data_IF_131875020465
#
_entry.id   IF_131875020465
#
_cell.length_a   1.000
_cell.length_b   1.000
_cell.length_c   1.000
_cell.angle_alpha   90.00
_cell.angle_beta   90.00
_cell.angle_gamma   90.00
#
_symmetry.space_group_name_H-M   'P 1'
#
loop_
_entity.id
_entity.type
_entity.pdbx_description
1 polymer ?
#
# COMPACT_ATOMS: atom_id res chain seq x y z
N UNK A 1 -0.99 -1.47 -6.86
CA UNK A 1 -0.97 -0.43 -8.13
C UNK A 1 -1.73 0.52 -7.99
N UNK A 2 -3.19 0.38 -7.87
CA UNK A 2 -4.27 1.55 -7.90
C UNK A 2 -4.21 1.98 -6.93
N UNK A 3 -3.82 1.93 -5.58
CA UNK A 3 -3.02 3.36 -4.52
C UNK A 3 -2.68 4.37 -5.20
N UNK A 4 -1.66 4.31 -5.95
CA UNK A 4 -0.81 5.24 -7.16
C UNK A 4 -1.78 5.66 -7.95
N UNK A 5 -2.34 4.72 -8.37
CA UNK A 5 -3.45 5.83 -9.69
C UNK A 5 -4.26 6.78 -8.66
N UNK A 6 -4.67 6.14 -7.76
CA UNK A 6 -5.78 6.95 -7.21
C UNK A 6 -5.58 8.11 -6.18
N UNK A 7 -4.29 8.09 -6.10
CA UNK A 7 -3.62 9.30 -4.94
C UNK A 7 -3.42 10.37 -6.03
N UNK A 8 -2.67 9.87 -7.15
CA UNK A 8 -2.23 11.07 -8.69
C UNK A 8 -3.25 11.61 -8.96
N UNK A 9 -4.77 10.82 -8.87
CA UNK A 9 -5.88 11.22 -9.43
C UNK A 9 -6.87 12.07 -8.35
N UNK A 10 -6.60 12.06 -7.56
CA UNK A 10 -7.57 12.88 -6.37
C UNK A 10 -5.73 14.15 -6.10
N UNK A 11 -4.90 13.53 -6.09
CA UNK A 11 -3.90 14.74 -6.66
C UNK A 11 -4.20 16.26 -7.60
N UNK A 12 -4.11 15.23 -8.43
CA UNK A 12 -4.42 16.41 -9.83
C UNK A 12 -6.05 16.80 -10.25
N UNK A 13 -6.70 16.36 -9.31
CA UNK A 13 -8.31 16.63 -9.47
C UNK A 13 -9.08 16.96 -8.36
N UNK A 14 -9.52 17.86 -8.30
CA UNK A 14 -10.77 18.05 -7.06
C UNK A 14 -12.05 17.78 -7.36
N UNK A 15 -12.40 16.56 -6.00
CA UNK A 15 -13.71 16.10 -6.32
C UNK A 15 -14.76 16.77 -5.43
N UNK A 16 -15.88 17.14 -6.05
CA UNK A 16 -16.59 18.30 -5.51
C UNK A 16 -16.85 17.36 -3.92
N UNK A 17 -17.47 16.17 -4.30
CA UNK A 17 -17.85 15.64 -3.00
C UNK A 17 -16.77 14.11 -3.35
N UNK A 18 -16.01 13.80 -2.94
CA UNK A 18 -15.05 12.92 -2.36
C UNK A 18 -15.14 12.55 -0.65
N UNK A 19 -15.56 10.68 -1.40
CA UNK A 19 -16.54 10.22 0.01
C UNK A 19 -15.14 9.39 0.80
N UNK A 20 -15.39 8.64 1.15
CA UNK A 20 -14.52 7.82 1.49
C UNK A 20 -13.21 7.16 1.21
N UNK A 21 -12.26 7.22 1.20
CA UNK A 21 -10.53 6.66 0.62
C UNK A 21 -10.31 5.80 1.44
N UNK A 22 -9.98 4.22 0.91
CA UNK A 22 -9.44 3.31 1.26
C UNK A 22 -8.28 2.24 0.82
N UNK A 23 -7.43 2.10 1.59
CA UNK A 23 -6.37 1.63 0.57
C UNK A 23 -6.44 0.34 1.33
N UNK A 24 -5.96 -0.50 0.62
CA UNK A 24 -5.35 -1.84 1.45
C UNK A 24 -4.11 -1.92 1.06
N UNK A 25 -3.39 -2.08 1.81
CA UNK A 25 -1.64 -2.82 2.02
C UNK A 25 -1.40 -1.76 0.60
N UNK A 26 -1.21 -0.21 0.93
CA UNK A 26 -0.56 0.99 -0.04
C UNK A 26 0.97 0.63 -0.20
N UNK A 27 2.14 0.38 -1.05
CA UNK A 27 3.16 0.38 -1.23
C UNK A 27 3.29 2.56 -0.92
N UNK A 28 2.60 3.23 -0.03
CA UNK A 28 2.52 4.99 -0.13
C UNK A 28 3.60 5.60 -0.23
N UNK A 29 4.76 4.65 0.29
CA UNK A 29 6.38 5.64 0.44
C UNK A 29 7.22 4.61 -0.31
N UNK A 30 6.76 3.48 -0.94
CA UNK A 30 7.44 2.33 -1.89
C UNK A 30 7.62 1.12 -1.12
N UNK A 31 8.56 0.35 -1.61
CA UNK A 31 8.86 -0.74 -0.90
C UNK A 31 10.44 -0.83 -1.13
N UNK A 32 11.04 -1.96 0.02
CA UNK A 32 12.63 -2.45 -0.61
C UNK A 32 12.59 -3.17 -1.87
N UNK A 33 11.49 -4.05 -1.83
CA UNK A 33 11.27 -4.93 -3.26
C UNK A 33 11.04 -4.49 -4.22
N UNK A 34 10.96 -3.24 -4.49
CA UNK A 34 11.60 -2.55 -5.78
C UNK A 34 12.87 -1.97 -5.68
N UNK A 35 13.06 -1.37 -4.92
CA UNK A 35 14.69 -1.07 -4.90
C UNK A 35 15.67 -2.35 -4.85
N UNK A 36 15.68 -3.27 -5.17
CA UNK A 36 16.33 -4.21 -4.94
C UNK A 36 16.87 -4.83 -6.58
N UNK A 37 17.58 -5.06 -7.04
CA UNK A 37 17.95 -6.53 -8.35
C UNK A 37 17.07 -7.18 -8.10
N UNK A 38 16.41 -8.36 -7.42
CA UNK A 38 15.86 -9.03 -7.90
C UNK A 38 14.09 -8.41 -8.04
N UNK A 39 14.13 -7.53 -8.07
CA UNK A 39 12.59 -6.63 -8.77
C UNK A 39 13.00 -6.54 -10.32
N UNK A 40 14.31 -6.48 -10.66
CA UNK A 40 14.10 -7.30 -12.16
C UNK A 40 13.55 -8.64 -12.42
N UNK A 41 13.85 -9.45 -11.67
CA UNK A 41 13.85 -10.78 -12.01
C UNK A 41 12.09 -11.01 -11.25
N UNK A 42 11.77 -9.98 -10.90
CA UNK A 42 9.83 -10.06 -10.59
C UNK A 42 9.07 -9.45 -11.38
N UNK A 43 9.57 -8.72 -12.70
CA UNK A 43 9.53 -7.72 -13.43
C UNK A 43 8.54 -8.90 -14.37
N UNK A 44 8.94 -10.05 -14.47
CA UNK A 44 8.36 -11.06 -15.35
C UNK A 44 6.52 -11.26 -14.14
N UNK A 45 6.56 -11.15 -13.40
CA UNK A 45 5.25 -11.62 -12.48
C UNK A 45 4.22 -10.15 -12.11
N UNK A 46 5.49 -9.11 -11.84
CA UNK A 46 4.60 -7.91 -11.47
C UNK A 46 4.59 -7.11 -12.26
N UNK A 47 5.33 -6.75 -13.44
CA UNK A 47 5.46 -5.97 -14.84
C UNK A 47 6.26 -4.91 -14.89
N UNK A 48 6.34 -3.96 -15.15
CA UNK A 48 7.66 -2.85 -15.28
C UNK A 48 7.24 -1.12 -14.31
N UNK A 49 5.81 -2.08 -13.91
CA UNK A 49 5.32 -0.43 -13.23
C UNK A 49 5.88 -1.14 -11.44
N UNK A 50 6.23 -2.02 -10.99
CA UNK A 50 7.42 -2.27 -10.16
C UNK A 50 8.81 -1.20 -9.68
N UNK A 51 9.23 -0.60 -10.71
CA UNK A 51 9.93 0.04 -10.24
C UNK A 51 9.61 1.76 -10.32
N UNK A 52 8.41 2.02 -10.31
CA UNK A 52 7.63 3.06 -9.99
C UNK A 52 7.57 3.26 -8.21
N UNK A 53 7.57 1.85 -7.34
CA UNK A 53 6.98 2.03 -5.94
C UNK A 53 8.23 1.97 -5.30
N UNK A 54 9.77 2.51 -5.53
CA UNK A 54 11.04 2.43 -5.27
C UNK A 54 10.75 3.79 -4.12
N UNK A 55 11.84 3.22 -2.96
CA UNK A 55 11.43 3.94 -1.82
C UNK A 55 12.06 5.35 -1.79
N UNK A 56 13.12 5.70 -2.97
CA UNK A 56 14.10 6.75 -3.67
C UNK A 56 13.05 8.01 -3.69
N UNK A 57 13.55 8.86 -2.92
CA UNK A 57 12.48 10.30 -3.03
C UNK A 57 11.90 10.80 -4.53
N UNK A 58 12.46 10.49 -4.90
CA UNK A 58 12.02 10.78 -6.38
C UNK A 58 11.38 9.86 -7.26
N UNK A 59 10.59 9.07 -6.49
CA UNK A 59 10.26 6.96 -7.33
C UNK A 59 8.78 8.76 -7.40
N UNK A 60 7.86 7.86 -8.22
CA UNK A 60 7.01 8.33 -8.45
C UNK A 60 5.72 8.35 -6.98
N UNK A 61 5.78 7.26 -6.42
CA UNK A 61 4.94 7.52 -4.84
C UNK A 61 5.37 8.43 -4.43
N UNK A 62 6.27 8.74 -3.67
CA UNK A 62 7.08 9.31 -3.28
C UNK A 62 6.61 11.37 -3.51
N UNK A 63 6.69 11.19 -4.75
CA UNK A 63 6.66 12.29 -5.32
C UNK A 63 5.11 13.06 -5.49
N UNK A 64 4.10 11.62 -4.74
CA UNK A 64 2.68 12.23 -5.02
C UNK A 64 2.65 13.03 -3.52
N UNK A 65 3.45 13.18 -2.55
CA UNK A 65 3.73 13.47 -1.21
C UNK A 65 2.37 12.75 -0.26
N UNK A 66 2.12 13.74 0.78
CA UNK A 66 0.82 13.06 1.46
C UNK A 66 -0.28 13.77 0.82
N UNK A 67 -1.79 12.82 1.18
CA UNK A 67 -2.79 13.25 0.63
C UNK A 67 -3.35 14.45 1.71
N UNK A 68 -4.09 15.63 0.93
CA UNK A 68 -4.61 16.35 1.99
C UNK A 68 -6.24 16.28 2.34
N UNK A 69 -6.59 14.49 1.80
CA UNK A 69 -7.72 14.36 2.00
C UNK A 69 -7.37 13.16 3.33
N UNK A 70 -8.70 12.53 4.16
CA UNK A 70 -8.56 11.81 4.69
C UNK A 70 -8.86 10.62 4.51
N UNK A 71 -8.47 9.12 4.86
CA UNK A 71 -8.14 8.16 4.49
C UNK A 71 -7.91 7.17 5.51
N UNK A 72 -8.93 5.74 5.30
CA UNK A 72 -8.36 4.74 6.26
C UNK A 72 -7.26 3.69 5.01
N UNK A 73 -6.31 3.11 5.44
CA UNK A 73 -5.36 2.06 5.25
C UNK A 73 -5.46 0.97 6.13
N UNK A 74 -5.53 -0.15 5.46
CA UNK A 74 -5.95 -1.60 6.11
C UNK A 74 -4.22 -2.34 5.60
N UNK A 75 -3.64 -3.08 6.64
CA UNK A 75 -2.31 -3.29 6.11
C UNK A 75 -2.48 -5.22 7.05
N UNK A 76 -1.82 -6.07 6.37
CA UNK A 76 -1.65 -7.30 6.77
C UNK A 76 -0.07 -7.31 7.44
N UNK A 77 0.03 -8.27 8.49
CA UNK A 77 1.58 -8.34 8.87
C UNK A 77 2.07 -9.80 9.29
N UNK A 78 1.66 -10.46 8.61
CA UNK A 78 2.55 -11.17 7.58
C UNK A 78 3.04 -11.62 6.37
N UNK A 79 4.21 -12.00 6.63
CA UNK A 79 5.25 -12.28 5.36
C UNK A 79 4.17 -13.80 4.48
N UNK A 80 4.14 -13.30 3.46
CA UNK A 80 3.74 -14.72 2.44
C UNK A 80 5.05 -15.24 2.21
N UNK A 81 6.09 -14.68 1.95
CA UNK A 81 7.25 -14.97 1.44
C UNK A 81 8.73 -14.93 2.62
N UNK A 82 9.22 -15.96 3.24
CA UNK A 82 10.08 -15.68 3.80
C UNK A 82 11.28 -14.80 2.83
N UNK A 83 11.84 -15.35 1.84
CA UNK A 83 12.81 -14.67 1.49
C UNK A 83 12.57 -13.58 0.98
N UNK A 84 10.86 -12.33 0.33
CA UNK A 84 10.82 -11.21 0.67
C UNK A 84 11.08 -10.62 2.09
N UNK A 85 10.80 -11.27 2.74
CA UNK A 85 10.58 -11.11 4.01
C UNK A 85 12.80 -10.33 4.77
N UNK A 86 13.26 -11.27 4.03
CA UNK A 86 14.83 -10.73 4.74
C UNK A 86 14.87 -9.17 3.74
N UNK A 87 14.56 -9.55 2.46
CA UNK A 87 14.65 -7.95 2.08
C UNK A 87 14.04 -7.00 2.71
N UNK A 88 12.91 -7.17 3.56
CA UNK A 88 11.81 -6.12 4.00
C UNK A 88 12.17 -5.78 5.44
N UNK A 89 12.76 -4.67 5.41
CA UNK A 89 12.99 -4.27 6.95
C UNK A 89 11.91 -4.35 8.05
N UNK A 90 11.48 -4.81 9.20
CA UNK A 90 10.57 -4.81 10.21
C UNK A 90 9.07 -5.47 9.85
N UNK A 91 8.21 -5.17 10.56
CA UNK A 91 6.56 -5.62 10.01
C UNK A 91 6.15 -5.25 8.72
N UNK A 92 6.32 -6.86 7.92
CA UNK A 92 5.43 -6.26 6.61
C UNK A 92 4.40 -7.67 6.07
N UNK A 93 3.67 -7.32 4.99
CA UNK A 93 2.22 -8.12 4.54
C UNK A 93 3.18 -9.36 3.68
N UNK A 94 4.38 -9.38 3.11
CA UNK A 94 4.93 -9.79 2.32
C UNK A 94 5.35 -9.20 1.27
N UNK A 95 5.39 -8.62 0.88
CA UNK A 95 5.46 -7.23 -0.26
C UNK A 95 5.60 -5.94 -0.07
N UNK A 96 5.25 -5.13 1.29
CA UNK A 96 4.47 -4.19 1.43
C UNK A 96 5.32 -4.00 3.45
N UNK A 97 6.26 -2.86 3.36
CA UNK A 97 6.83 -2.92 4.81
C UNK A 97 5.56 -2.04 5.44
N UNK A 98 5.26 -2.09 6.67
CA UNK A 98 4.14 -1.27 7.35
C UNK A 98 4.43 0.04 7.77
N UNK A 99 6.01 0.30 7.70
CA UNK A 99 5.97 1.27 7.94
C UNK A 99 6.17 2.35 6.33
N UNK A 100 5.62 1.85 5.58
CA UNK A 100 6.33 2.82 4.81
C UNK A 100 4.56 2.57 3.50
N UNK A 101 3.99 1.88 4.22
CA UNK A 101 2.26 1.75 3.77
C UNK A 101 1.36 3.24 4.52
N UNK A 102 2.27 3.83 5.36
CA UNK A 102 1.14 4.53 6.75
C UNK A 102 1.05 6.11 5.53
N UNK A 103 0.50 6.52 5.84
CA UNK A 103 0.31 8.49 5.28
C UNK A 103 -0.43 9.06 6.47
N UNK A 104 0.10 10.16 6.88
CA UNK A 104 -0.12 11.07 7.58
C UNK A 104 -1.75 11.40 8.01
N UNK A 105 -2.33 12.05 7.21
CA UNK A 105 -4.24 11.87 7.43
C UNK A 105 -4.95 10.55 7.19
N UNK A 106 -4.25 10.10 7.15
CA UNK A 106 -4.85 8.60 7.09
C UNK A 106 -5.35 7.56 8.80
N UNK A 107 -5.89 7.24 9.14
CA UNK A 107 -6.15 6.47 9.89
C UNK A 107 -5.42 4.97 9.37
N UNK A 108 -4.98 3.81 10.39
CA UNK A 108 -4.92 2.82 9.86
C UNK A 108 -5.35 1.45 10.79
N UNK A 109 -5.55 0.59 10.25
CA UNK A 109 -5.51 -0.92 10.67
C UNK A 109 -4.58 -1.79 10.38
N UNK A 110 -4.43 -2.78 11.27
CA UNK A 110 -3.33 -3.77 11.08
C UNK A 110 -4.42 -4.85 10.85
N UNK A 111 -4.57 -5.76 10.20
CA UNK A 111 -4.99 -7.21 9.97
C UNK A 111 -4.10 -8.32 10.16
N UNK A 112 -4.13 -8.90 11.01
CA UNK A 112 -3.60 -9.95 12.04
C UNK A 112 -3.33 -10.91 11.58
N UNK A 113 -2.28 -11.54 10.76
CA UNK A 113 -2.15 -12.67 10.32
C UNK A 113 -2.34 -12.63 8.80
N UNK A 114 -2.72 -11.42 7.59
CA UNK A 114 -2.91 -11.53 6.49
C UNK A 114 -1.88 -10.73 5.87
N UNK A 115 -1.64 -11.42 4.98
CA UNK A 115 -0.39 -11.41 3.72
C UNK A 115 -1.34 -10.35 2.73
N UNK A 116 -0.29 -9.58 2.12
CA UNK A 116 -0.43 -8.65 1.00
C UNK A 116 -1.68 -9.48 0.08
N UNK A 117 -1.79 -10.19 -0.36
CA UNK A 117 -2.86 -11.16 -0.85
C UNK A 117 -4.33 -11.53 -0.54
N UNK A 118 -3.64 -12.07 0.64
CA UNK A 118 -5.27 -12.84 1.48
C UNK A 118 -5.68 -12.02 2.15
N UNK A 119 -5.80 -10.29 2.37
CA UNK A 119 -5.84 -9.29 3.13
C UNK A 119 -7.26 -8.59 2.11
N UNK A 120 -7.04 -9.47 0.83
CA UNK A 120 -8.77 -9.19 0.19
C UNK A 120 -8.91 -9.57 -0.05
N UNK A 121 -9.56 -10.77 0.74
CA UNK A 121 -10.46 -12.08 0.73
C UNK A 121 -10.57 -12.25 2.25
N UNK A 122 -9.87 -11.60 3.47
CA UNK A 122 -10.11 -11.59 4.80
C UNK A 122 -11.61 -11.06 5.32
N UNK A 123 -12.29 -11.90 5.76
CA UNK A 123 -13.63 -11.57 6.11
C UNK A 123 -13.50 -9.85 6.98
N UNK A 124 -12.23 -9.99 8.15
CA UNK A 124 -11.89 -9.00 8.99
C UNK A 124 -12.02 -7.98 8.13
N UNK A 125 -11.39 -7.92 6.81
CA UNK A 125 -11.07 -6.61 5.93
C UNK A 125 -12.13 -6.15 5.73
N UNK A 126 -12.98 -7.29 5.24
CA UNK A 126 -14.74 -7.01 4.23
C UNK A 126 -15.96 -6.54 5.60
N UNK A 127 -15.77 -6.28 6.98
CA UNK A 127 -16.21 -5.80 7.57
C UNK A 127 -16.03 -4.72 8.24
N UNK A 128 -14.52 -4.97 8.18
CA UNK A 128 -13.99 -3.54 8.27
C UNK A 128 -14.09 -2.04 7.38
N UNK A 129 -14.04 -2.62 6.03
CA UNK A 129 -14.48 -1.72 5.02
C UNK A 129 -16.15 -1.46 5.38
N UNK A 130 -16.56 -2.65 5.65
CA UNK A 130 -18.38 -1.99 5.90
C UNK A 130 -18.45 -1.29 6.84
N UNK A 131 -18.00 -1.62 8.02
CA UNK A 131 -18.42 -0.65 9.06
C UNK A 131 -17.96 0.67 8.68
N UNK A 132 -16.63 1.01 8.61
CA UNK A 132 -15.79 2.21 8.40
C UNK A 132 -16.72 3.32 7.30
N UNK A 133 -17.61 2.36 6.31
CA UNK A 133 -18.38 2.59 4.96
C UNK A 133 -20.17 3.41 5.38
N UNK A 134 -20.00 2.74 6.45
CA UNK A 134 -21.72 3.01 7.89
C UNK A 134 -21.64 4.44 8.54
N UNK A 135 -19.96 4.49 9.16
CA UNK A 135 -20.12 6.11 10.30
C UNK A 135 -19.46 6.66 9.32
#
# INVERSE_FOLDING_TARGET
>A
MGTGILRYYLKTHKLNHLGKVIFISPPSHGSQLSDNPISDILKDTLGNSVRQFKTSSDSFVNLLGEPDYQCYVMIGNKSGNFLYSILIPGIDDGMVPFKTSRLNNCNYKVIENATHTSILEDKRTLNEIADYLKN
#
